data_IF_982844964204
#
_entry.id   IF_982844964204
#
_cell.length_a   1.000
_cell.length_b   1.000
_cell.length_c   1.000
_cell.angle_alpha   90.00
_cell.angle_beta   90.00
_cell.angle_gamma   90.00
#
_symmetry.space_group_name_H-M   'P 1'
#
loop_
_entity.id
_entity.type
_entity.pdbx_description
1 polymer ?
#
# COMPACT_ATOMS: atom_id res chain seq x y z
N UNK A 1 13.92 -1.05 5.26
CA UNK A 1 13.60 -1.81 6.92
C UNK A 1 14.60 -1.75 7.60
N UNK A 2 15.55 -1.41 8.68
CA UNK A 2 16.38 -1.89 9.44
C UNK A 2 16.23 -3.26 9.79
N UNK A 3 16.15 -4.25 9.29
CA UNK A 3 16.00 -5.45 10.10
C UNK A 3 16.80 -5.48 11.50
N UNK A 4 17.76 -5.01 11.87
CA UNK A 4 18.61 -4.92 13.52
C UNK A 4 17.36 -4.30 14.56
N UNK A 5 16.50 -3.58 14.02
CA UNK A 5 15.12 -3.45 15.44
C UNK A 5 14.70 -4.21 15.19
N UNK A 6 14.32 -5.21 14.83
CA UNK A 6 13.45 -6.31 14.99
C UNK A 6 13.45 -7.39 14.69
N UNK A 7 14.17 -8.39 15.69
CA UNK A 7 15.16 -10.13 15.42
C UNK A 7 13.58 -11.00 15.69
N UNK A 8 12.26 -10.45 16.04
CA UNK A 8 11.43 -12.29 15.90
C UNK A 8 10.57 -11.94 15.06
N UNK A 9 10.61 -10.73 13.62
CA UNK A 9 9.72 -10.74 12.49
C UNK A 9 11.16 -10.81 11.51
N UNK A 10 10.12 -12.14 10.64
CA UNK A 10 10.88 -12.33 9.39
C UNK A 10 10.31 -11.74 8.22
N UNK A 11 10.54 -11.04 7.34
CA UNK A 11 9.70 -10.20 6.17
C UNK A 11 10.10 -11.69 4.84
N UNK A 12 9.04 -12.00 3.97
CA UNK A 12 9.80 -12.51 3.24
C UNK A 12 9.01 -12.04 2.28
N UNK A 13 10.02 -11.33 1.18
CA UNK A 13 9.34 -10.66 -0.22
C UNK A 13 9.00 -11.48 -1.28
N UNK A 14 7.67 -11.61 -1.75
CA UNK A 14 7.43 -12.30 -2.89
C UNK A 14 7.27 -11.68 -4.10
N UNK A 15 7.36 -11.74 -5.19
CA UNK A 15 7.59 -10.94 -6.50
C UNK A 15 7.13 -11.74 -7.47
N UNK A 16 6.26 -10.62 -7.92
CA UNK A 16 5.74 -11.51 -9.05
C UNK A 16 5.36 -10.43 -10.77
N UNK A 17 7.09 -10.43 -10.71
CA UNK A 17 7.77 -9.11 -11.91
C UNK A 17 7.33 -9.81 -13.16
N UNK A 18 7.15 -11.27 -12.88
CA UNK A 18 6.76 -12.08 -14.63
C UNK A 18 5.19 -12.08 -15.04
N UNK A 19 4.58 -11.50 -14.20
CA UNK A 19 3.27 -11.86 -14.48
C UNK A 19 2.57 -10.47 -15.18
N UNK A 20 1.81 -10.29 -15.72
CA UNK A 20 1.04 -8.87 -16.35
C UNK A 20 -0.11 -8.61 -15.22
N UNK A 21 -0.27 -7.97 -14.93
CA UNK A 21 -0.98 -6.90 -13.99
C UNK A 21 -2.59 -7.31 -13.67
N UNK A 22 -3.15 -7.67 -14.65
CA UNK A 22 -4.37 -8.51 -14.64
C UNK A 22 -4.43 -9.50 -14.11
N UNK A 23 -3.24 -10.59 -14.06
CA UNK A 23 -2.88 -12.20 -13.53
C UNK A 23 -2.67 -11.81 -12.17
N UNK A 24 -1.64 -11.09 -11.98
CA UNK A 24 -1.31 -10.69 -10.69
C UNK A 24 -2.54 -10.43 -9.99
N UNK A 25 -3.22 -9.49 -10.14
CA UNK A 25 -4.63 -8.80 -9.29
C UNK A 25 -5.38 -10.29 -9.13
N UNK A 26 -5.41 -11.05 -10.62
CA UNK A 26 -6.77 -12.00 -10.10
C UNK A 26 -5.56 -13.25 -9.08
N UNK A 27 -4.54 -13.31 -8.73
CA UNK A 27 -4.25 -14.28 -8.27
C UNK A 27 -4.21 -13.75 -7.06
N UNK A 28 -3.91 -12.69 -6.28
CA UNK A 28 -4.02 -12.09 -5.45
C UNK A 28 -5.28 -12.01 -4.59
N UNK A 29 -6.76 -12.13 -5.41
CA UNK A 29 -7.80 -11.75 -5.12
C UNK A 29 -8.19 -13.20 -4.72
N UNK A 30 -7.81 -14.44 -5.37
CA UNK A 30 -8.19 -15.36 -5.14
C UNK A 30 -7.35 -16.39 -3.96
N UNK A 31 -6.17 -15.44 -3.49
CA UNK A 31 -5.64 -16.04 -2.37
C UNK A 31 -6.17 -15.34 -1.16
N UNK A 32 -6.55 -14.26 -1.51
CA UNK A 32 -7.24 -13.04 -0.24
C UNK A 32 -8.79 -13.78 -0.08
N UNK A 33 -9.49 -14.27 -1.00
CA UNK A 33 -10.85 -15.41 -0.66
C UNK A 33 -11.01 -16.52 -0.26
N UNK A 34 -9.25 -17.01 -0.63
CA UNK A 34 -9.16 -18.42 0.49
C UNK A 34 -8.03 -18.61 1.66
N UNK A 35 -8.15 -17.07 2.48
CA UNK A 35 -8.14 -17.03 3.98
C UNK A 35 -6.18 -17.25 3.50
N UNK A 36 -5.58 -16.78 2.27
CA UNK A 36 -4.32 -17.22 2.04
C UNK A 36 -3.32 -16.10 1.51
N UNK A 37 -3.93 -15.00 1.62
CA UNK A 37 -3.50 -13.97 1.10
C UNK A 37 -2.14 -13.77 1.60
N UNK A 38 -1.56 -12.44 1.40
CA UNK A 38 -0.28 -11.91 2.06
C UNK A 38 -0.40 -11.18 3.18
N UNK A 39 0.21 -10.98 3.89
CA UNK A 39 -0.08 -9.87 5.08
C UNK A 39 0.07 -8.63 4.88
N UNK A 40 0.89 -8.40 3.78
CA UNK A 40 1.53 -7.00 2.91
C UNK A 40 1.31 -7.13 1.42
N UNK A 41 0.52 -6.03 1.17
CA UNK A 41 0.36 -6.05 -0.51
C UNK A 41 1.39 -4.81 -0.76
N UNK A 42 1.91 -5.00 -1.73
CA UNK A 42 2.58 -3.38 -2.46
C UNK A 42 2.16 -3.26 -3.96
N UNK A 43 1.44 -2.88 -4.59
CA UNK A 43 1.03 -2.22 -5.62
C UNK A 43 0.09 -1.47 -5.91
N UNK A 44 -0.11 -1.09 -6.76
CA UNK A 44 -1.56 -0.73 -7.50
C UNK A 44 -2.77 -1.79 -7.89
N UNK A 45 -3.62 -1.46 -6.46
CA UNK A 45 -4.62 -2.33 -6.15
C UNK A 45 -6.15 -1.20 -5.97
N UNK A 46 -7.54 -2.16 -6.28
CA UNK A 46 -8.48 -1.56 -6.63
C UNK A 46 -8.91 -1.70 -4.58
N UNK A 47 -8.43 -0.59 -3.73
CA UNK A 47 -8.34 -0.82 -2.35
C UNK A 47 -9.40 -0.33 -1.64
N UNK A 48 -10.10 0.41 -2.50
CA UNK A 48 -11.43 0.82 -1.96
C UNK A 48 -12.06 -0.41 -1.58
N UNK A 49 -12.57 -1.27 -3.29
CA UNK A 49 -13.51 -2.47 -2.95
C UNK A 49 -12.59 -3.46 -1.54
N UNK A 50 -11.45 -3.91 -0.85
CA UNK A 50 -10.92 -4.40 -0.24
C UNK A 50 -11.53 -3.87 0.89
N UNK A 51 -11.17 -2.43 1.24
CA UNK A 51 -11.98 -2.07 2.19
C UNK A 51 -13.42 -2.11 2.25
N UNK A 52 -14.19 -1.94 1.42
CA UNK A 52 -15.80 -2.04 1.02
C UNK A 52 -15.94 -3.32 2.21
N UNK A 53 -15.33 -4.27 1.64
CA UNK A 53 -15.18 -6.04 1.73
C UNK A 53 -14.62 -6.11 2.92
N UNK A 54 -14.43 -5.88 3.65
CA UNK A 54 -13.63 -5.87 5.04
C UNK A 54 -12.73 -6.56 5.18
N UNK A 55 -11.65 -6.46 4.08
CA UNK A 55 -10.85 -7.61 4.07
C UNK A 55 -9.24 -6.49 4.45
N UNK A 56 -9.62 -5.21 4.59
CA UNK A 56 -8.13 -4.75 5.18
C UNK A 56 -8.07 -4.37 6.28
N UNK A 57 -6.84 -4.06 7.08
CA UNK A 57 -6.97 -3.56 8.38
C UNK A 57 -6.86 -1.89 8.99
N UNK A 58 -7.73 -1.88 9.39
CA UNK A 58 -8.30 -0.34 9.87
C UNK A 58 -6.80 0.56 10.40
N UNK A 59 -5.85 1.09 10.19
CA UNK A 59 -4.52 1.45 10.39
C UNK A 59 -4.79 2.40 11.10
N UNK A 60 -5.95 3.31 11.12
CA UNK A 60 -6.07 4.36 12.54
C UNK A 60 -5.76 3.46 13.94
N UNK A 61 -6.17 2.63 14.27
CA UNK A 61 -6.09 1.49 15.41
C UNK A 61 -4.80 1.28 15.74
N UNK A 62 -3.82 1.25 14.62
CA UNK A 62 -2.57 0.88 14.96
C UNK A 62 -1.56 1.98 15.17
N UNK A 63 -2.38 3.27 14.35
CA UNK A 63 -0.99 4.56 14.38
C UNK A 63 -1.77 4.90 15.86
N UNK A 64 -2.76 4.82 16.46
CA UNK A 64 -3.70 5.46 17.77
C UNK A 64 -2.69 4.89 18.46
N UNK A 65 -1.55 3.55 18.51
CA UNK A 65 -2.00 2.77 19.83
C UNK A 65 -0.03 3.03 19.47
N UNK A 66 0.40 3.46 18.55
CA UNK A 66 2.01 3.70 18.14
C UNK A 66 2.48 5.10 18.48
N UNK A 67 2.59 5.50 19.39
CA UNK A 67 3.47 6.88 20.15
C UNK A 67 4.56 7.09 19.64
N UNK A 68 5.63 6.17 18.75
CA UNK A 68 6.86 6.98 18.33
C UNK A 68 6.46 7.19 16.58
N UNK A 69 4.53 6.65 16.22
CA UNK A 69 4.91 7.02 14.96
C UNK A 69 4.33 8.28 15.15
N UNK A 70 4.34 9.25 13.96
CA UNK A 70 4.07 10.76 13.57
C UNK A 70 3.60 10.90 12.74
N UNK A 71 1.99 10.84 11.95
CA UNK A 71 1.14 11.30 11.13
C UNK A 71 1.93 12.15 10.07
N UNK A 72 2.52 13.32 10.93
CA UNK A 72 2.77 14.79 10.47
C UNK A 72 4.18 14.39 9.79
N UNK A 73 5.09 13.45 10.08
CA UNK A 73 6.23 13.07 9.60
C UNK A 73 5.79 13.45 8.13
N UNK A 74 4.27 12.55 7.28
CA UNK A 74 4.11 12.28 5.72
C UNK A 74 3.18 13.49 5.51
N UNK A 75 3.32 13.61 3.89
CA UNK A 75 2.45 14.51 3.30
C UNK A 75 1.63 14.29 3.27
N UNK A 76 0.42 15.04 4.10
CA UNK A 76 -0.69 15.37 4.38
C UNK A 76 -1.40 15.34 3.31
N UNK A 77 -1.32 15.84 2.18
CA UNK A 77 -2.05 15.80 1.17
C UNK A 77 -2.41 14.17 0.35
N UNK A 78 -1.20 13.78 -0.06
CA UNK A 78 -1.08 12.34 -0.55
C UNK A 78 -1.92 11.52 0.79
N UNK A 79 -1.73 11.40 1.83
CA UNK A 79 -2.37 11.02 3.24
C UNK A 79 -3.52 11.11 3.21
N UNK A 80 -4.35 12.09 3.19
CA UNK A 80 -5.91 12.68 2.86
C UNK A 80 -6.31 11.91 1.14
N UNK A 81 -5.52 11.90 0.41
CA UNK A 81 -6.58 10.93 -0.57
C UNK A 81 -6.71 9.89 -0.64
N UNK A 82 -5.82 9.45 0.51
CA UNK A 82 -5.56 7.52 0.92
C UNK A 82 -6.60 7.62 1.95
N UNK A 83 -7.36 8.27 2.75
CA UNK A 83 -8.36 8.67 4.09
C UNK A 83 -10.01 8.22 3.42
N UNK A 84 -10.46 6.98 3.57
CA UNK A 84 -11.90 6.90 3.48
C UNK A 84 -12.79 7.87 4.67
N UNK A 85 -14.40 7.83 4.55
CA UNK A 85 -14.94 8.54 5.57
C UNK A 85 -14.98 7.25 6.78
N UNK A 86 -14.68 6.29 6.13
CA UNK A 86 -14.41 5.19 7.52
C UNK A 86 -13.25 5.02 8.17
N UNK A 87 -12.31 5.24 7.59
CA UNK A 87 -10.98 5.49 7.99
C UNK A 87 -10.00 5.16 6.96
N UNK A 88 -8.55 5.08 7.73
CA UNK A 88 -7.13 4.82 6.89
C UNK A 88 -6.61 3.46 6.76
N UNK A 89 -6.70 3.06 5.97
CA UNK A 89 -6.52 1.69 5.59
C UNK A 89 -5.57 1.31 4.32
N UNK A 90 -4.70 1.95 4.07
CA UNK A 90 -4.08 2.30 3.05
C UNK A 90 -2.73 3.18 3.28
N UNK A 91 -1.16 2.50 3.59
CA UNK A 91 0.13 4.08 3.94
C UNK A 91 0.30 3.79 2.03
N UNK A 92 0.35 5.30 2.09
CA UNK A 92 1.12 5.62 0.60
C UNK A 92 2.67 4.95 0.63
N UNK A 93 3.08 4.47 0.25
CA UNK A 93 4.82 4.35 0.31
C UNK A 93 5.60 4.73 -1.03
N UNK A 94 4.76 5.21 -1.92
CA UNK A 94 5.27 5.73 -3.15
C UNK A 94 4.23 6.33 -4.07
N UNK A 95 4.52 8.35 -4.74
CA UNK A 95 3.12 8.13 -5.85
C UNK A 95 4.32 8.59 -7.01
N UNK A 96 3.17 8.56 -7.73
CA UNK A 96 3.98 9.26 -9.43
C UNK A 96 3.19 10.50 -9.88
N UNK A 97 3.58 11.86 -10.03
CA UNK A 97 3.14 12.31 -10.85
C UNK A 97 3.20 12.57 -12.33
N UNK A 98 2.28 12.67 -13.15
CA UNK A 98 2.43 12.76 -14.54
C UNK A 98 3.02 14.21 -15.46
N UNK A 99 4.30 14.05 -15.56
CA UNK A 99 4.95 15.15 -16.12
C UNK A 99 4.98 15.29 -17.86
N UNK A 100 4.89 15.89 -18.79
CA UNK A 100 5.59 16.32 -19.77
C UNK A 100 7.27 16.66 -19.94
N UNK A 101 7.77 15.79 -20.55
CA UNK A 101 9.13 16.76 -20.59
C UNK A 101 9.33 16.81 -22.33
N UNK A 102 9.72 18.19 -22.19
CA UNK A 102 9.86 18.89 -23.32
C UNK A 102 11.63 19.29 -23.83
N UNK A 103 11.87 18.50 -25.44
CA UNK A 103 12.92 18.40 -26.07
C UNK A 103 13.11 20.17 -26.27
N UNK A 104 13.89 20.89 -25.36
CA UNK A 104 14.84 21.70 -25.71
C UNK A 104 15.81 22.15 -27.19
N UNK A 105 15.69 21.25 -27.91
CA UNK A 105 16.33 21.45 -29.65
C UNK A 105 14.98 22.03 -30.14
N UNK A 106 13.88 21.47 -30.38
CA UNK A 106 12.52 21.67 -30.65
C UNK A 106 11.72 22.86 -30.46
N UNK A 107 11.50 23.59 -29.34
CA UNK A 107 11.51 24.48 -28.91
C UNK A 107 12.44 25.75 -29.09
#
# INVERSE_FOLDING_TARGET
MNEKKYTNTKVIVERYDELEYEQYLQRINTELMAGKGPDLIYSYFPFDEYQEKGMLLKLDDMINNDPEFDMTDYDQTIINVYRSKDGFYVMPVSYIVDSFLVNSTLV
#
